data_IF_778671144586
#
_entry.id   IF_778671144586
#
_cell.length_a   1.000
_cell.length_b   1.000
_cell.length_c   1.000
_cell.angle_alpha   90.00
_cell.angle_beta   90.00
_cell.angle_gamma   90.00
#
_symmetry.space_group_name_H-M   'P 1'
#
loop_
_entity.id
_entity.type
_entity.pdbx_description
1 polymer ?
#
# COMPACT_ATOMS: atom_id res chain seq x y z
N UNK A 1 -14.07 9.70 4.51
CA UNK A 1 -12.77 8.43 5.49
C UNK A 1 -11.51 8.96 5.57
N UNK A 2 -11.20 9.67 6.92
CA UNK A 2 -9.94 10.02 7.42
C UNK A 2 -8.45 8.72 7.81
N UNK A 3 -7.89 9.05 7.76
CA UNK A 3 -7.08 7.62 8.18
C UNK A 3 -7.00 7.61 9.45
N UNK A 4 -7.69 8.13 10.32
CA UNK A 4 -7.87 7.60 11.88
C UNK A 4 -8.80 6.78 12.17
N UNK A 5 -10.21 7.17 10.82
CA UNK A 5 -11.70 6.33 11.32
C UNK A 5 -11.29 4.97 10.21
N UNK A 6 -10.58 4.84 9.77
CA UNK A 6 -10.36 4.17 8.51
C UNK A 6 -9.43 3.06 9.73
N UNK A 7 -8.21 3.39 9.95
CA UNK A 7 -7.59 2.07 11.06
C UNK A 7 -8.48 2.10 12.38
N UNK A 8 -9.48 2.84 12.96
CA UNK A 8 -10.16 2.78 14.20
C UNK A 8 -11.53 0.90 13.19
N UNK A 9 -11.70 1.36 12.50
CA UNK A 9 -12.77 0.15 11.31
C UNK A 9 -11.87 -0.62 11.41
N UNK A 10 -10.44 -0.74 10.82
CA UNK A 10 -9.86 -1.93 10.70
C UNK A 10 -9.22 -2.51 11.10
N UNK A 11 -8.54 -1.60 12.06
CA UNK A 11 -7.91 -2.66 13.59
C UNK A 11 -8.47 -4.03 13.92
N UNK A 12 -9.57 -4.52 13.37
CA UNK A 12 -10.14 -5.58 14.34
C UNK A 12 -10.22 -6.87 13.07
N UNK A 13 -10.08 -6.71 12.18
CA UNK A 13 -10.17 -7.28 10.67
C UNK A 13 -9.11 -7.94 10.20
N UNK A 14 -9.59 -8.99 9.76
CA UNK A 14 -8.62 -9.39 8.60
C UNK A 14 -8.68 -9.24 7.44
N UNK A 15 -7.82 -9.09 6.13
CA UNK A 15 -7.88 -9.18 4.83
C UNK A 15 -9.64 -10.35 4.35
N UNK A 16 -9.38 -11.23 5.02
CA UNK A 16 -10.79 -12.09 4.68
C UNK A 16 -11.84 -11.44 5.42
N UNK A 17 -11.89 -10.84 6.60
CA UNK A 17 -13.30 -10.22 6.76
C UNK A 17 -13.24 -9.15 5.77
N UNK A 18 -12.58 -8.45 5.11
CA UNK A 18 -12.88 -7.69 4.14
C UNK A 18 -13.72 -8.13 3.12
N UNK A 19 -12.90 -9.07 2.57
CA UNK A 19 -13.60 -9.88 1.40
C UNK A 19 -14.83 -10.57 1.46
N UNK A 20 -15.04 -11.09 2.66
CA UNK A 20 -16.53 -12.05 2.78
C UNK A 20 -17.32 -10.49 3.31
N UNK A 21 -16.99 -9.53 3.63
CA UNK A 21 -17.67 -8.46 3.56
C UNK A 21 -18.36 -7.55 2.32
N UNK A 22 -17.53 -7.83 1.11
CA UNK A 22 -17.33 -7.39 -0.02
C UNK A 22 -18.60 -8.61 -1.23
N UNK A 23 -18.42 -9.31 -0.11
CA UNK A 23 -19.29 -10.64 -1.03
C UNK A 23 -21.00 -10.08 -0.28
N UNK A 24 -20.61 -10.38 0.91
CA UNK A 24 -22.16 -9.76 1.05
C UNK A 24 -22.85 -8.68 1.04
N UNK A 25 -21.93 -7.63 0.26
CA UNK A 25 -22.57 -6.45 0.15
C UNK A 25 -22.66 -6.55 -1.45
N UNK A 26 -22.50 -7.15 -2.09
CA UNK A 26 -22.77 -7.81 -4.10
C UNK A 26 -21.35 -6.58 -4.43
N UNK A 27 -20.04 -6.71 -3.86
CA UNK A 27 -19.16 -5.92 -4.06
C UNK A 27 -18.32 -6.68 -4.43
N UNK A 28 -17.53 -6.20 -6.32
CA UNK A 28 -16.05 -6.63 -6.40
C UNK A 28 -15.48 -6.97 -5.12
N UNK A 29 -14.90 -8.43 -5.17
CA UNK A 29 -13.92 -8.68 -4.46
C UNK A 29 -11.91 -8.42 -5.29
N UNK A 30 -11.01 -7.60 -4.77
CA UNK A 30 -10.23 -7.76 -5.47
C UNK A 30 -8.68 -8.30 -4.28
N UNK A 31 -8.07 -8.49 -4.70
CA UNK A 31 -6.53 -9.08 -4.40
C UNK A 31 -5.37 -8.72 -4.57
N UNK A 32 -4.19 -8.53 -3.92
CA UNK A 32 -3.03 -8.12 -4.74
C UNK A 32 -2.66 -9.56 -5.36
N UNK A 33 -1.39 -9.71 -5.75
CA UNK A 33 -0.82 -11.02 -6.20
C UNK A 33 -0.50 -11.93 -4.76
N UNK A 34 -1.02 -13.18 -5.42
CA UNK A 34 -0.52 -14.06 -4.27
C UNK A 34 0.52 -14.87 -3.66
N UNK A 35 2.06 -14.04 -4.23
CA UNK A 35 3.07 -13.69 -3.62
C UNK A 35 3.45 -12.54 -2.97
N UNK A 36 2.93 -11.66 -2.78
CA UNK A 36 2.55 -11.00 -2.47
C UNK A 36 3.09 -11.23 -0.27
N UNK A 37 4.17 -10.67 0.29
CA UNK A 37 4.65 -11.06 1.44
C UNK A 37 4.49 -9.84 2.80
N UNK A 38 4.50 -9.63 3.90
CA UNK A 38 5.23 -8.97 4.43
C UNK A 38 6.38 -9.35 4.87
N UNK A 39 7.18 -8.23 4.37
CA UNK A 39 8.67 -8.02 4.46
C UNK A 39 8.98 -8.05 6.39
N UNK A 40 8.16 -7.20 6.73
CA UNK A 40 8.27 -7.61 8.49
C UNK A 40 6.99 -8.65 8.81
N UNK A 41 7.42 -9.05 9.40
CA UNK A 41 6.74 -10.71 9.98
C UNK A 41 5.72 -10.05 10.56
N UNK A 42 4.40 -10.06 10.56
CA UNK A 42 3.40 -10.03 11.52
C UNK A 42 2.98 -8.34 11.55
N UNK A 43 3.40 -7.85 10.12
CA UNK A 43 3.28 -6.34 9.95
C UNK A 43 1.40 -6.50 9.19
N UNK A 44 0.93 -5.39 9.88
CA UNK A 44 -0.50 -4.80 9.27
C UNK A 44 -0.18 -3.53 8.73
N UNK A 45 -0.91 -3.20 7.03
CA UNK A 45 -1.23 -2.21 7.36
C UNK A 45 -2.74 -1.64 6.79
N UNK A 46 -3.65 -0.69 6.70
CA UNK A 46 -4.62 -0.50 5.99
C UNK A 46 -4.37 0.75 5.67
N UNK A 47 -4.92 1.43 4.56
CA UNK A 47 -4.79 2.72 4.64
C UNK A 47 -5.19 2.99 2.49
N UNK A 48 -5.65 4.14 2.69
CA UNK A 48 -5.96 4.37 1.00
C UNK A 48 -4.55 4.17 -0.14
N UNK A 49 -5.40 3.44 -1.11
CA UNK A 49 -3.85 3.17 -2.33
C UNK A 49 -3.87 4.62 -2.37
N UNK A 50 -2.51 5.04 -2.47
CA UNK A 50 -1.33 5.52 -3.41
C UNK A 50 -0.91 4.86 -4.53
N UNK A 51 -1.05 4.80 -5.82
CA UNK A 51 -0.65 4.45 -6.78
C UNK A 51 0.64 4.92 -7.41
N UNK A 52 1.91 4.19 -8.19
CA UNK A 52 2.58 4.81 -8.82
C UNK A 52 3.07 3.74 -9.83
N UNK A 53 3.46 3.97 -10.88
CA UNK A 53 3.96 2.78 -11.78
C UNK A 53 5.65 3.19 -11.38
N UNK A 54 6.38 2.47 -11.60
CA UNK A 54 7.92 2.25 -11.53
C UNK A 54 8.25 1.66 -13.08
N UNK A 55 9.09 2.93 -13.49
CA UNK A 55 9.38 2.76 -15.20
C UNK A 55 11.25 3.62 -15.06
N UNK A 56 11.82 2.92 -14.23
CA UNK A 56 13.36 3.12 -14.36
C UNK A 56 13.93 4.12 -13.25
N UNK A 57 13.15 4.79 -12.83
CA UNK A 57 13.05 5.48 -11.90
C UNK A 57 12.40 6.31 -10.59
N UNK A 58 12.93 6.60 -9.48
CA UNK A 58 12.29 6.97 -8.31
C UNK A 58 11.20 8.22 -8.30
N UNK A 59 11.77 8.88 -9.10
CA UNK A 59 10.96 10.17 -9.40
C UNK A 59 9.42 10.20 -9.26
N UNK A 60 9.31 9.19 -9.78
CA UNK A 60 7.31 9.00 -9.44
C UNK A 60 6.76 8.71 -8.39
N UNK A 61 7.82 8.04 -7.48
CA UNK A 61 7.46 8.02 -6.10
C UNK A 61 7.54 9.24 -4.90
N UNK A 62 8.63 10.18 -5.72
CA UNK A 62 8.81 11.68 -5.31
C UNK A 62 7.56 12.22 -5.43
N UNK A 63 7.53 12.24 -6.47
CA UNK A 63 5.86 12.77 -7.30
C UNK A 63 4.33 12.41 -6.53
N UNK A 64 4.95 11.07 -6.47
CA UNK A 64 3.07 10.24 -5.32
C UNK A 64 3.69 11.24 -3.89
N UNK A 65 4.14 11.03 -3.62
CA UNK A 65 4.30 11.82 -2.18
C UNK A 65 3.83 13.16 -1.97
N UNK A 66 4.06 13.71 -2.95
CA UNK A 66 3.70 15.42 -3.25
C UNK A 66 2.39 15.49 -2.75
N UNK A 67 1.33 13.74 -3.24
CA UNK A 67 -0.34 14.56 -3.18
C UNK A 67 -0.94 13.30 -2.07
N UNK A 68 0.36 12.86 -1.17
CA UNK A 68 0.02 12.30 -0.13
C UNK A 68 -0.47 12.22 1.07
N UNK A 69 -1.57 11.76 1.45
CA UNK A 69 -1.62 11.91 2.69
C UNK A 69 -1.63 11.02 4.27
N UNK A 70 -1.82 11.64 5.10
CA UNK A 70 -0.79 10.48 6.32
C UNK A 70 -1.86 9.31 6.43
N UNK A 71 -0.91 8.37 6.28
CA UNK A 71 -1.76 7.08 5.97
C UNK A 71 -2.00 6.66 5.14
N UNK A 72 -1.57 6.83 4.32
CA UNK A 72 -1.52 6.81 2.76
C UNK A 72 -0.96 5.14 2.71
N UNK A 73 -0.88 4.29 1.49
CA UNK A 73 -0.52 3.08 1.19
C UNK A 73 0.36 3.50 0.33
N UNK A 74 1.83 3.53 0.03
CA UNK A 74 2.10 3.22 -1.61
C UNK A 74 1.94 2.16 -2.29
N UNK A 75 1.64 1.81 -3.46
CA UNK A 75 1.20 0.83 -4.32
C UNK A 75 1.82 1.22 -5.20
N UNK A 76 3.06 0.40 -5.46
CA UNK A 76 4.04 0.49 -6.65
C UNK A 76 4.00 -0.70 -7.82
N UNK A 77 3.30 -0.18 -9.01
CA UNK A 77 3.84 -1.19 -9.83
C UNK A 77 4.55 -1.28 -10.67
N UNK A 78 5.61 -2.26 -10.15
CA UNK A 78 6.76 -2.59 -10.97
C UNK A 78 6.39 -3.53 -12.17
N UNK A 79 5.68 -3.92 -13.07
CA UNK A 79 5.77 -4.53 -13.86
C UNK A 79 5.72 -6.00 -14.04
N UNK A 80 6.63 -6.52 -12.54
CA UNK A 80 6.43 -7.46 -12.10
C UNK A 80 7.98 -7.76 -12.51
N UNK A 81 8.82 -7.35 -12.70
CA UNK A 81 10.77 -7.46 -13.09
C UNK A 81 11.24 -7.69 -11.87
N UNK A 82 11.88 -8.73 -11.93
CA UNK A 82 12.53 -9.11 -10.69
C UNK A 82 14.02 -9.02 -11.02
N UNK A 83 14.57 -8.24 -11.84
CA UNK A 83 15.50 -7.51 -12.50
C UNK A 83 16.22 -6.28 -12.66
N UNK A 84 15.42 -5.54 -11.70
CA UNK A 84 15.27 -3.87 -11.73
C UNK A 84 15.22 -3.66 -9.90
N UNK A 85 16.07 -2.91 -9.38
CA UNK A 85 15.20 -2.62 -7.74
C UNK A 85 14.19 -1.63 -8.07
N UNK A 86 13.13 -1.40 -7.36
CA UNK A 86 12.33 -0.91 -7.36
C UNK A 86 12.49 0.35 -5.89
N UNK A 87 12.31 -0.30 -5.34
CA UNK A 87 12.27 0.70 -3.99
C UNK A 87 13.62 0.50 -3.05
N UNK A 88 14.19 1.32 -2.23
CA UNK A 88 15.18 1.50 -1.80
C UNK A 88 14.96 2.15 -0.61
N UNK A 89 16.16 2.02 0.19
CA UNK A 89 15.99 2.15 2.15
C UNK A 89 15.38 4.23 2.14
N UNK A 90 15.99 4.83 0.83
CA UNK A 90 15.80 6.46 0.87
C UNK A 90 14.50 6.85 0.76
N UNK A 91 13.99 5.82 -0.57
CA UNK A 91 12.54 5.86 -0.83
C UNK A 91 11.52 5.37 0.47
N UNK A 92 11.53 4.84 1.11
CA UNK A 92 11.25 4.07 2.44
C UNK A 92 11.19 5.23 3.55
N UNK A 93 12.34 5.81 3.47
CA UNK A 93 12.42 6.99 4.54
C UNK A 93 11.87 8.38 3.95
N UNK A 94 11.87 8.27 2.79
CA UNK A 94 10.96 9.61 2.34
C UNK A 94 9.84 8.96 2.43
N UNK A 95 8.89 7.50 2.64
CA UNK A 95 7.94 7.73 2.61
C UNK A 95 7.37 7.91 3.77
N UNK A 96 8.16 7.47 4.90
CA UNK A 96 7.76 7.56 6.34
C UNK A 96 7.77 9.19 6.77
N UNK A 97 8.67 10.08 6.30
CA UNK A 97 8.71 11.50 6.32
C UNK A 97 7.04 12.09 6.03
N UNK A 98 6.99 11.75 4.52
CA UNK A 98 5.42 11.88 4.31
C UNK A 98 4.50 11.16 4.99
N UNK A 99 4.65 10.33 6.34
CA UNK A 99 3.29 9.98 6.99
C UNK A 99 2.64 8.66 6.17
N UNK A 100 3.06 7.89 5.70
CA UNK A 100 2.66 6.63 4.82
C UNK A 100 2.73 5.92 5.96
N UNK A 101 1.59 5.25 5.65
CA UNK A 101 1.52 3.83 6.31
C UNK A 101 1.85 2.38 5.82
N UNK A 102 2.26 2.44 5.07
CA UNK A 102 3.03 1.77 4.23
C UNK A 102 3.03 1.65 2.96
N UNK A 103 4.16 0.57 2.61
CA UNK A 103 4.43 0.55 0.73
C UNK A 103 4.53 -0.94 1.08
N UNK A 104 3.81 -0.93 -0.82
CA UNK A 104 3.37 -2.76 -1.49
C UNK A 104 4.13 -2.47 -2.96
N UNK A 105 4.85 -3.66 -3.30
CA UNK A 105 5.70 -3.47 -4.44
C UNK A 105 4.86 -4.99 -5.26
#
# INVERSE_FOLDING_TARGET
>A
MDHDELQRRTAGLSAANVADGCVRLGLPVRFGPPLLRAVVPGSRIAGRALPARHTGSVDIFLEAFEQAEAGDVLVADNGGRLDEACIGDLVVIEAAAAGLAGVVI
#
